data_IF_580173155322
#
_entry.id   IF_580173155322
#
_cell.length_a   1.000
_cell.length_b   1.000
_cell.length_c   1.000
_cell.angle_alpha   90.00
_cell.angle_beta   90.00
_cell.angle_gamma   90.00
#
_symmetry.space_group_name_H-M   'P 1'
#
loop_
_entity.id
_entity.type
_entity.pdbx_description
1 polymer ?
#
# COMPACT_ATOMS: atom_id res chain seq x y z
N UNK A 1 -58.23 30.41 -47.92
CA UNK A 1 -57.68 29.19 -48.54
C UNK A 1 -56.35 28.35 -48.42
N UNK A 2 -56.99 27.33 -48.28
CA UNK A 2 -55.92 26.14 -49.16
C UNK A 2 -54.51 26.73 -49.04
N UNK A 3 -53.08 25.64 -49.06
CA UNK A 3 -53.04 24.14 -48.94
C UNK A 3 -51.85 24.44 -48.02
N UNK A 4 -50.93 22.67 -47.76
CA UNK A 4 -51.78 21.78 -47.39
C UNK A 4 -50.33 20.68 -47.46
N UNK A 5 -50.28 19.81 -46.32
CA UNK A 5 -48.73 18.88 -46.04
C UNK A 5 -47.57 18.91 -46.23
N UNK A 6 -46.78 18.16 -45.99
CA UNK A 6 -46.94 16.89 -45.31
C UNK A 6 -45.29 16.27 -44.61
N UNK A 7 -45.75 15.83 -43.34
CA UNK A 7 -44.49 14.63 -42.95
C UNK A 7 -43.36 14.73 -42.62
N UNK A 8 -42.89 13.98 -41.51
CA UNK A 8 -41.51 13.48 -40.76
C UNK A 8 -40.52 14.33 -41.14
N UNK A 9 -39.35 13.60 -39.75
CA UNK A 9 -39.22 12.32 -39.09
C UNK A 9 -38.67 12.30 -37.89
N UNK A 10 -38.30 11.13 -37.40
CA UNK A 10 -38.05 10.99 -35.96
C UNK A 10 -36.41 11.59 -36.16
N UNK A 11 -35.89 12.06 -34.92
CA UNK A 11 -34.72 11.31 -34.09
C UNK A 11 -34.54 11.75 -32.49
N UNK A 12 -34.78 10.89 -31.48
CA UNK A 12 -34.95 10.92 -30.01
C UNK A 12 -33.37 10.20 -30.02
N UNK A 13 -32.42 11.43 -29.62
CA UNK A 13 -31.43 10.72 -29.37
C UNK A 13 -31.42 11.13 -27.87
N UNK A 14 -31.31 9.58 -27.65
CA UNK A 14 -31.51 8.70 -26.26
C UNK A 14 -29.38 8.93 -26.02
N UNK A 15 -28.48 9.99 -25.69
CA UNK A 15 -27.43 9.82 -25.22
C UNK A 15 -27.23 8.99 -24.41
N UNK A 16 -27.06 7.98 -24.76
CA UNK A 16 -26.97 6.19 -24.26
C UNK A 16 -25.68 6.21 -23.11
N UNK A 17 -25.32 6.80 -22.50
CA UNK A 17 -23.98 7.20 -21.82
C UNK A 17 -23.78 5.07 -21.27
N UNK A 18 -22.56 4.68 -22.23
CA UNK A 18 -22.21 3.58 -21.73
C UNK A 18 -22.01 3.87 -20.50
N UNK A 19 -22.57 3.04 -19.24
CA UNK A 19 -22.07 2.49 -17.87
C UNK A 19 -20.53 1.76 -18.04
N UNK A 20 -19.32 2.51 -17.83
CA UNK A 20 -18.32 1.31 -17.76
C UNK A 20 -18.88 -0.18 -17.38
N UNK A 21 -18.08 -0.85 -18.04
CA UNK A 21 -18.70 -2.38 -17.60
C UNK A 21 -17.66 -2.76 -16.88
N UNK A 22 -17.95 -3.71 -15.90
CA UNK A 22 -17.11 -3.90 -14.21
C UNK A 22 -15.87 -4.19 -14.92
N UNK A 23 -15.15 -4.41 -15.64
CA UNK A 23 -13.75 -4.75 -15.96
C UNK A 23 -12.80 -3.52 -16.35
N UNK A 24 -13.78 -2.44 -16.04
CA UNK A 24 -12.78 -0.93 -16.43
C UNK A 24 -12.62 -0.28 -14.52
N UNK A 25 -13.15 -0.85 -13.75
CA UNK A 25 -12.69 -0.21 -12.65
C UNK A 25 -11.37 -0.23 -12.79
N UNK A 26 -10.75 1.17 -11.88
CA UNK A 26 -8.98 0.85 -11.38
C UNK A 26 -8.87 0.64 -10.78
N UNK A 27 -7.98 -0.50 -11.01
CA UNK A 27 -6.97 -0.86 -9.93
C UNK A 27 -6.58 -0.74 -8.65
N UNK A 28 -7.07 -1.41 -7.51
CA UNK A 28 -7.26 -0.86 -6.19
C UNK A 28 -5.85 -1.12 -5.76
N UNK A 29 -4.98 0.27 -5.39
CA UNK A 29 -3.96 0.19 -4.78
C UNK A 29 -3.98 0.23 -3.24
N UNK A 30 -3.24 -0.55 -2.56
CA UNK A 30 -2.71 -0.95 -1.42
C UNK A 30 -1.06 -0.70 -0.82
N UNK A 31 -0.86 0.52 -0.30
CA UNK A 31 0.94 0.67 0.60
C UNK A 31 0.93 -0.20 2.27
N UNK A 32 2.07 -0.69 2.01
CA UNK A 32 2.39 -1.20 3.22
C UNK A 32 3.67 -0.60 3.74
N UNK A 33 3.41 -0.17 5.02
CA UNK A 33 4.92 0.01 5.72
C UNK A 33 5.75 -0.98 7.02
N UNK A 34 6.84 -1.06 6.91
CA UNK A 34 7.67 -1.68 7.71
C UNK A 34 7.79 -0.83 9.01
N UNK A 35 7.41 -0.40 10.15
CA UNK A 35 8.52 0.78 10.55
C UNK A 35 9.86 0.67 11.49
N UNK A 36 10.67 1.04 10.87
CA UNK A 36 11.81 1.01 11.90
C UNK A 36 12.84 2.42 11.36
N UNK A 37 13.35 2.84 12.35
CA UNK A 37 13.86 4.61 12.50
C UNK A 37 15.38 3.97 11.85
N UNK A 38 16.08 3.02 11.49
CA UNK A 38 16.89 2.88 10.69
C UNK A 38 16.91 2.89 8.93
N UNK A 39 15.62 1.73 9.07
CA UNK A 39 15.11 1.45 7.99
C UNK A 39 13.29 1.35 7.92
N UNK A 40 13.16 2.24 6.69
CA UNK A 40 11.79 1.44 7.17
C UNK A 40 11.39 0.98 5.83
N UNK A 41 10.57 -0.04 5.44
CA UNK A 41 10.25 -0.86 4.50
C UNK A 41 9.34 -0.71 4.08
N UNK A 42 8.72 -0.64 2.40
CA UNK A 42 7.72 -0.47 2.12
C UNK A 42 7.71 -0.98 1.07
N UNK A 43 5.99 -1.58 0.54
CA UNK A 43 5.45 -2.32 -0.24
C UNK A 43 4.59 -1.65 -1.44
N UNK A 44 4.11 -1.37 -2.36
CA UNK A 44 3.26 -0.99 -2.98
C UNK A 44 2.45 -2.19 -4.04
N UNK A 45 1.22 -2.57 -3.97
CA UNK A 45 0.44 -3.63 -4.40
C UNK A 45 -0.46 -3.10 -5.23
N UNK A 46 -1.16 -3.80 -6.59
CA UNK A 46 -2.26 -3.22 -6.96
C UNK A 46 -3.33 -4.71 -6.78
N UNK A 47 -4.79 -4.61 -6.46
CA UNK A 47 -5.54 -5.59 -6.85
C UNK A 47 -6.24 -5.43 -7.82
N UNK A 48 -6.09 -6.78 -9.18
CA UNK A 48 -7.02 -6.23 -10.52
C UNK A 48 -8.47 -7.09 -9.98
N UNK A 49 -8.97 -6.26 -11.07
CA UNK A 49 -10.54 -6.73 -10.81
C UNK A 49 -10.75 -8.08 -10.60
N UNK A 50 -10.23 -9.13 -11.12
CA UNK A 50 -9.81 -10.37 -11.44
C UNK A 50 -9.58 -11.16 -10.13
N UNK A 51 -9.39 -10.34 -9.20
CA UNK A 51 -8.16 -10.64 -7.47
C UNK A 51 -7.09 -10.58 -7.50
N UNK A 52 -6.45 -11.01 -8.85
CA UNK A 52 -4.98 -10.96 -8.81
C UNK A 52 -3.96 -9.58 -8.24
N UNK A 53 -3.35 -10.30 -7.14
CA UNK A 53 -2.59 -9.39 -6.68
C UNK A 53 -1.03 -9.22 -7.69
N UNK A 54 -0.74 -7.54 -8.10
CA UNK A 54 0.35 -7.28 -8.63
C UNK A 54 1.18 -6.39 -7.73
N UNK A 55 3.11 -6.85 -7.65
CA UNK A 55 3.47 -5.54 -7.14
C UNK A 55 3.93 -4.47 -8.01
N UNK A 56 3.95 -3.45 -7.65
CA UNK A 56 4.20 -2.03 -8.32
C UNK A 56 5.27 -1.52 -8.31
N UNK A 57 5.58 -1.11 -6.84
CA UNK A 57 6.81 -0.64 -6.17
C UNK A 57 7.09 -1.74 -5.14
N UNK A 58 8.65 -1.76 -4.50
CA UNK A 58 8.69 -1.83 -3.29
C UNK A 58 10.03 -1.41 -2.85
N UNK A 59 10.69 -1.05 -1.89
CA UNK A 59 11.76 -0.22 -1.43
C UNK A 59 11.95 -0.28 0.19
N UNK A 60 12.83 0.76 0.42
CA UNK A 60 13.49 1.29 2.10
C UNK A 60 13.73 2.52 2.05
N UNK A 61 12.96 3.59 3.11
CA UNK A 61 13.46 4.70 3.19
C UNK A 61 14.79 4.13 4.46
N UNK A 62 15.44 4.92 4.24
CA UNK A 62 17.33 5.07 4.80
C UNK A 62 17.64 6.21 5.17
N UNK A 63 17.11 6.80 6.68
CA UNK A 63 18.41 8.03 7.26
C UNK A 63 19.06 7.21 7.33
N UNK A 64 20.46 8.62 7.76
CA UNK A 64 21.53 8.00 7.72
C UNK A 64 21.37 7.84 9.48
N UNK A 65 21.83 6.73 10.08
CA UNK A 65 22.03 6.19 11.30
C UNK A 65 22.94 7.40 12.62
N UNK A 66 23.94 8.13 11.64
CA UNK A 66 24.28 9.07 12.95
C UNK A 66 23.69 10.39 12.87
N UNK A 67 22.18 10.86 12.60
CA UNK A 67 21.75 11.60 12.53
C UNK A 67 21.28 11.78 13.39
N UNK A 68 20.23 13.02 14.20
CA UNK A 68 19.53 13.11 15.03
C UNK A 68 17.79 12.45 15.61
N UNK A 69 17.35 12.14 15.98
CA UNK A 69 16.36 11.47 15.95
C UNK A 69 15.39 12.10 15.41
N UNK A 70 15.10 13.78 14.95
CA UNK A 70 14.42 14.65 14.65
C UNK A 70 14.45 14.14 13.16
N UNK A 71 15.71 14.54 12.84
CA UNK A 71 16.75 14.55 11.52
C UNK A 71 16.10 12.86 10.50
N UNK A 72 16.06 12.27 11.54
CA UNK A 72 15.58 10.50 10.84
C UNK A 72 14.05 10.53 10.68
N UNK A 73 13.33 11.31 11.66
CA UNK A 73 11.95 10.88 11.99
C UNK A 73 11.85 12.11 10.51
N UNK A 74 12.30 13.16 10.53
CA UNK A 74 11.86 13.90 9.25
C UNK A 74 12.25 13.39 7.70
N UNK A 75 13.58 12.36 7.30
CA UNK A 75 13.78 11.67 6.63
C UNK A 75 12.21 10.54 6.09
N UNK A 76 12.21 9.80 7.25
CA UNK A 76 11.00 8.51 7.47
C UNK A 76 9.52 9.45 6.37
N UNK A 77 9.37 10.90 7.18
CA UNK A 77 7.84 11.77 7.07
C UNK A 77 7.98 11.75 5.63
N UNK A 78 9.49 12.32 5.40
CA UNK A 78 9.06 12.94 4.01
C UNK A 78 9.18 11.64 2.57
N UNK A 79 9.83 10.64 3.24
CA UNK A 79 9.76 9.63 1.84
C UNK A 79 8.47 8.99 2.01
N UNK A 80 7.58 8.70 3.15
CA UNK A 80 6.20 8.36 2.91
C UNK A 80 5.10 9.20 2.74
N UNK A 81 5.49 10.61 2.56
CA UNK A 81 4.93 11.43 1.92
C UNK A 81 5.10 10.98 0.33
N UNK A 82 6.34 11.42 0.27
CA UNK A 82 6.41 11.12 -1.54
C UNK A 82 5.57 9.80 -1.90
N UNK A 83 5.93 8.65 -1.22
CA UNK A 83 5.69 7.22 -2.00
C UNK A 83 3.52 7.89 -1.82
N UNK A 84 3.07 8.66 -1.35
CA UNK A 84 1.59 8.51 -0.96
C UNK A 84 1.32 9.67 -1.97
N UNK A 85 2.45 10.85 -2.24
CA UNK A 85 1.78 11.39 -3.26
C UNK A 85 2.10 11.10 -4.89
N UNK A 86 2.60 10.22 -4.62
CA UNK A 86 3.29 9.23 -6.10
C UNK A 86 2.40 8.05 -6.62
N UNK A 87 1.90 7.17 -5.11
CA UNK A 87 1.11 6.33 -5.94
C UNK A 87 -0.40 6.32 -5.61
N UNK A 88 -0.45 7.21 -4.93
CA UNK A 88 -2.06 7.46 -4.33
C UNK A 88 -2.67 6.60 -4.09
N UNK A 89 -2.52 5.50 -2.89
CA UNK A 89 -2.67 4.17 -2.72
C UNK A 89 -4.59 4.65 -2.03
N UNK A 90 -5.44 3.99 -2.06
CA UNK A 90 -6.66 3.99 -1.72
C UNK A 90 -6.74 3.68 0.15
N UNK A 91 -5.85 2.41 0.72
CA UNK A 91 -5.81 2.35 2.01
C UNK A 91 -4.48 2.37 2.17
N UNK A 92 -3.68 1.87 2.94
CA UNK A 92 -2.52 2.26 3.78
C UNK A 92 -2.59 0.94 5.03
N UNK A 93 -1.34 0.08 5.12
CA UNK A 93 -1.72 -0.95 6.10
C UNK A 93 0.45 -0.93 6.71
N UNK A 94 -0.37 -0.90 7.96
CA UNK A 94 1.18 -0.56 8.52
C UNK A 94 1.02 -2.04 9.90
N UNK A 95 2.60 -2.38 10.49
CA UNK A 95 2.38 -3.53 11.62
C UNK A 95 2.26 -2.58 12.69
N UNK A 96 1.75 -3.52 14.01
CA UNK A 96 1.37 -3.26 14.91
C UNK A 96 2.81 -3.48 15.65
N UNK A 97 3.35 -2.23 16.76
CA UNK A 97 4.27 -2.64 17.88
C UNK A 97 4.37 -3.72 18.69
N UNK A 98 4.69 -4.82 18.68
CA UNK A 98 5.15 -5.91 19.68
C UNK A 98 6.22 -5.26 20.75
N UNK A 99 5.74 -5.13 21.80
CA UNK A 99 6.57 -4.95 23.08
C UNK A 99 7.28 -5.73 23.73
N UNK A 100 8.24 -6.02 23.41
CA UNK A 100 8.98 -7.36 24.27
C UNK A 100 9.45 -6.65 25.39
N UNK A 101 9.24 -7.09 26.92
CA UNK A 101 9.29 -5.91 27.58
C UNK A 101 10.89 -6.26 28.40
N UNK A 102 11.68 -7.12 26.95
CA UNK A 102 13.30 -6.74 27.45
C UNK A 102 13.40 -5.81 26.53
N UNK A 103 12.91 -5.20 26.03
CA UNK A 103 13.88 -4.21 25.34
C UNK A 103 12.68 -2.96 24.92
N UNK A 104 12.86 -2.06 26.02
CA UNK A 104 11.31 -1.24 26.12
C UNK A 104 12.36 0.09 25.43
N UNK A 105 13.28 0.20 25.33
CA UNK A 105 14.33 1.48 24.46
C UNK A 105 14.42 1.38 22.95
N UNK A 106 14.11 0.17 22.14
CA UNK A 106 13.68 -0.42 21.10
C UNK A 106 12.32 0.00 20.80
N UNK A 107 11.51 -0.83 21.83
CA UNK A 107 9.83 -0.18 21.26
C UNK A 107 9.41 1.44 21.27
N UNK A 108 10.21 1.94 22.09
CA UNK A 108 9.90 3.76 22.29
C UNK A 108 10.37 4.44 20.89
N UNK A 109 11.93 3.66 20.84
CA UNK A 109 12.10 4.34 19.48
C UNK A 109 11.78 3.74 17.91
N UNK A 110 11.04 2.60 17.77
CA UNK A 110 10.45 2.22 16.96
C UNK A 110 8.49 2.89 16.67
N UNK A 111 8.37 3.46 18.42
CA UNK A 111 6.88 4.01 18.35
C UNK A 111 7.31 5.55 17.59
N UNK A 112 8.14 5.79 17.65
CA UNK A 112 8.48 7.51 17.01
C UNK A 112 8.41 7.03 15.63
N UNK A 113 9.13 6.40 14.98
CA UNK A 113 9.23 5.95 13.44
C UNK A 113 7.27 5.45 12.87
N UNK A 114 7.21 4.19 13.56
CA UNK A 114 5.76 4.56 13.49
C UNK A 114 4.93 5.73 13.56
N UNK A 115 4.89 6.46 14.65
CA UNK A 115 3.79 7.64 14.90
C UNK A 115 4.14 8.73 13.66
N UNK A 116 5.46 8.44 12.89
CA UNK A 116 5.36 9.78 11.75
C UNK A 116 4.53 9.32 10.16
N UNK A 117 4.42 7.73 10.14
CA UNK A 117 4.21 7.10 9.73
C UNK A 117 2.29 7.46 9.44
N UNK A 118 2.13 7.05 10.67
CA UNK A 118 0.41 7.55 10.67
C UNK A 118 0.07 9.19 10.77
N UNK A 119 0.84 9.92 11.23
CA UNK A 119 0.48 10.93 11.18
C UNK A 119 0.53 11.34 9.34
N UNK A 120 1.47 10.87 8.91
CA UNK A 120 1.34 11.06 6.89
C UNK A 120 -0.01 10.11 6.52
N UNK A 121 -0.24 9.46 6.71
CA UNK A 121 -1.47 8.54 6.15
C UNK A 121 -2.80 9.67 6.56
N UNK A 122 -2.89 10.31 8.20
CA UNK A 122 -3.49 10.88 8.44
C UNK A 122 -3.95 12.60 7.71
N UNK A 123 -2.75 13.04 7.30
CA UNK A 123 -2.46 14.03 6.49
C UNK A 123 -2.89 13.92 5.48
N UNK A 124 -3.15 12.61 4.73
CA UNK A 124 -3.46 12.52 3.38
C UNK A 124 -4.85 11.93 2.78
N UNK A 125 -5.40 11.46 4.47
CA UNK A 125 -6.71 11.13 4.63
C UNK A 125 -7.35 9.93 3.71
N UNK A 126 -6.31 9.20 4.13
CA UNK A 126 -5.71 7.64 3.49
C UNK A 126 -6.40 6.54 4.89
N UNK A 127 -6.88 5.90 4.75
CA UNK A 127 -7.34 5.21 5.68
C UNK A 127 -6.15 3.78 6.21
N UNK A 128 -6.27 3.75 7.60
CA UNK A 128 -5.10 2.89 7.95
C UNK A 128 -5.56 2.39 8.73
N UNK A 129 -5.07 0.84 7.82
CA UNK A 129 -5.14 -0.54 9.10
C UNK A 129 -3.69 -0.83 9.66
N UNK A 130 -4.11 -2.02 10.86
CA UNK A 130 -3.04 -2.49 11.87
C UNK A 130 -2.92 -3.74 11.45
N UNK A 131 -2.22 -4.42 11.57
CA UNK A 131 -1.87 -5.82 11.50
C UNK A 131 -0.67 -6.30 12.44
N UNK A 132 -1.16 -7.28 13.48
CA UNK A 132 0.13 -8.14 14.11
C UNK A 132 0.82 -8.87 13.40
N UNK A 133 1.94 -8.68 13.39
CA UNK A 133 3.45 -9.18 12.55
C UNK A 133 2.97 -10.89 12.67
N UNK A 134 2.86 -11.65 13.37
CA UNK A 134 2.19 -12.87 13.32
C UNK A 134 0.94 -13.19 12.50
N UNK A 135 -0.02 -12.48 12.15
CA UNK A 135 -0.95 -12.53 11.51
C UNK A 135 -0.43 -12.25 10.18
N UNK A 136 0.19 -11.30 9.56
CA UNK A 136 0.58 -11.32 8.24
C UNK A 136 1.70 -12.86 7.91
N UNK A 137 2.10 -13.02 9.19
CA UNK A 137 3.20 -14.08 8.52
C UNK A 137 2.37 -15.77 8.42
N UNK A 138 1.29 -15.77 9.13
CA UNK A 138 -0.04 -16.76 9.34
C UNK A 138 -0.79 -16.97 7.75
N UNK A 139 -1.20 -15.20 7.78
CA UNK A 139 -2.01 -15.69 6.37
C UNK A 139 -0.97 -15.73 4.79
N UNK A 140 0.15 -15.71 5.14
CA UNK A 140 0.63 -16.11 3.33
C UNK A 140 1.63 -17.04 3.84
N UNK A 141 1.79 -17.51 4.62
CA UNK A 141 2.84 -18.86 4.50
C UNK A 141 2.13 -20.32 5.77
N UNK A 142 1.36 -20.07 6.08
CA UNK A 142 -0.13 -21.08 6.95
C UNK A 142 0.84 -20.74 8.03
N UNK A 143 2.15 -20.27 8.53
CA UNK A 143 2.45 -20.51 9.70
C UNK A 143 2.80 -19.30 10.59
N UNK A 144 2.32 -18.59 11.54
CA UNK A 144 2.77 -17.90 12.54
C UNK A 144 4.51 -17.58 12.60
N UNK A 145 4.94 -18.42 12.77
CA UNK A 145 6.46 -18.68 12.68
C UNK A 145 7.06 -18.56 11.48
N UNK A 146 6.80 -18.69 10.92
CA UNK A 146 7.47 -18.48 9.56
C UNK A 146 8.89 -17.65 9.10
N UNK A 147 9.93 -18.34 8.74
CA UNK A 147 11.39 -17.41 8.51
C UNK A 147 11.24 -16.28 7.48
N UNK A 148 11.95 -15.51 7.27
CA UNK A 148 12.51 -14.59 6.71
C UNK A 148 12.26 -15.24 4.78
N UNK A 149 12.87 -16.42 4.41
CA UNK A 149 13.17 -17.22 3.26
C UNK A 149 11.85 -17.60 2.88
N UNK A 150 10.73 -17.98 3.91
CA UNK A 150 9.76 -18.30 3.81
C UNK A 150 8.57 -17.64 3.36
N UNK A 151 9.17 -16.39 3.89
CA UNK A 151 8.27 -15.09 3.39
C UNK A 151 8.56 -14.70 2.35
N UNK A 152 9.58 -13.99 2.03
CA UNK A 152 10.15 -13.92 0.53
C UNK A 152 9.51 -15.31 -0.76
N UNK A 153 9.54 -16.25 -0.40
CA UNK A 153 9.02 -17.31 -0.88
C UNK A 153 7.03 -17.25 -1.42
N UNK A 154 6.45 -16.66 -0.12
CA UNK A 154 5.49 -16.65 -0.05
C UNK A 154 5.21 -15.31 -0.75
N UNK A 155 5.80 -14.47 -0.93
CA UNK A 155 5.11 -12.84 -1.14
C UNK A 155 6.12 -13.08 -3.04
N UNK A 156 7.03 -13.33 -3.59
CA UNK A 156 7.44 -14.10 -4.83
C UNK A 156 6.35 -14.93 -5.62
N UNK A 157 5.68 -15.93 -4.93
CA UNK A 157 4.31 -16.70 -5.24
C UNK A 157 3.25 -15.88 -5.73
N UNK A 158 2.80 -15.13 -4.72
CA UNK A 158 1.33 -14.52 -4.80
C UNK A 158 1.25 -13.44 -5.66
N UNK A 159 2.96 -12.43 -5.20
CA UNK A 159 3.15 -11.53 -6.37
C UNK A 159 3.59 -12.12 -7.85
N UNK A 160 3.50 -13.10 -8.01
CA UNK A 160 4.11 -13.58 -9.41
C UNK A 160 5.05 -12.96 -10.07
N UNK A 161 6.79 -13.22 -9.07
CA UNK A 161 7.91 -12.03 -9.19
C UNK A 161 8.66 -13.61 -9.98
N UNK A 162 9.39 -12.94 -10.92
CA UNK A 162 10.34 -13.96 -11.92
C UNK A 162 11.57 -14.21 -11.31
N UNK A 163 11.87 -13.23 -9.54
CA UNK A 163 12.94 -13.56 -9.12
C UNK A 163 12.81 -13.07 -7.65
N UNK A 164 13.31 -13.50 -6.67
CA UNK A 164 12.90 -12.69 -5.09
C UNK A 164 13.03 -11.66 -4.77
N UNK A 165 12.27 -11.06 -4.08
CA UNK A 165 12.47 -9.23 -3.71
C UNK A 165 14.00 -9.49 -2.55
N UNK A 166 14.66 -8.61 -3.34
CA UNK A 166 16.00 -8.37 -2.89
C UNK A 166 16.11 -7.00 -2.58
N UNK A 167 16.42 -6.00 -1.67
CA UNK A 167 16.94 -7.05 -0.61
C UNK A 167 15.98 -7.50 0.01
N UNK A 168 16.43 -8.46 1.35
CA UNK A 168 15.34 -9.44 2.06
C UNK A 168 14.30 -8.36 2.81
N UNK A 169 14.40 -7.25 3.34
CA UNK A 169 13.75 -6.03 3.78
C UNK A 169 12.51 -5.51 2.96
N UNK A 170 12.99 -6.09 1.61
CA UNK A 170 11.41 -5.69 0.51
C UNK A 170 10.37 -6.70 0.78
N UNK A 171 10.45 -8.00 1.47
CA UNK A 171 9.47 -8.69 1.53
C UNK A 171 8.72 -9.63 3.23
N UNK A 172 9.55 -8.33 4.08
CA UNK A 172 9.01 -8.24 4.66
C UNK A 172 7.69 -7.02 4.89
#
# INVERSE_FOLDING_TARGET
>A
MKKSQKAKGRDSHENDSLSPSGDDAPPTRIVGFDPGLNITGYGVIEVLPDQHVRLVEAGTIRPKSKDDIEKRLHVIHSGVCEILETFRPQSMAIEQLFVHVRFPKTAILMGHARGVICLAAAQKGIELHHYLPNRVKSMLTGSGHAGKEQMQMAVQRELRLKARPEPADAAD
#
